data_IF_127700333202
#
_entry.id   IF_127700333202
#
_cell.length_a   1.000
_cell.length_b   1.000
_cell.length_c   1.000
_cell.angle_alpha   90.00
_cell.angle_beta   90.00
_cell.angle_gamma   90.00
#
_symmetry.space_group_name_H-M   'P 1'
#
loop_
_entity.id
_entity.type
_entity.pdbx_description
1 polymer ?
#
# COMPACT_ATOMS: atom_id res chain seq x y z
N UNK A 1 28.26 -1.78 25.48
CA UNK A 1 27.45 -2.65 25.30
C UNK A 1 25.95 -2.43 24.57
N UNK A 2 25.74 -2.18 23.07
CA UNK A 2 24.52 -1.67 22.81
C UNK A 2 23.48 -2.53 23.00
N UNK A 3 22.33 -1.97 23.95
CA UNK A 3 21.34 -2.91 23.85
C UNK A 3 20.56 -2.50 22.74
N UNK A 4 19.91 -3.67 22.06
CA UNK A 4 19.10 -3.43 20.74
C UNK A 4 17.96 -3.90 21.02
N UNK A 5 17.05 -3.11 21.28
CA UNK A 5 15.45 -3.10 21.68
C UNK A 5 14.99 -4.00 20.52
N UNK A 6 15.00 -5.14 20.45
CA UNK A 6 14.51 -6.04 19.88
C UNK A 6 12.75 -5.37 19.78
N UNK A 7 12.12 -4.70 18.86
CA UNK A 7 10.85 -4.13 18.56
C UNK A 7 10.53 -5.03 17.86
N UNK A 8 9.72 -6.19 18.86
CA UNK A 8 9.20 -7.47 18.38
C UNK A 8 8.15 -6.73 17.65
N UNK A 9 8.02 -7.47 16.20
CA UNK A 9 6.99 -7.56 15.26
C UNK A 9 6.09 -8.07 15.92
N UNK A 10 4.84 -7.57 16.02
CA UNK A 10 3.48 -7.99 16.89
C UNK A 10 2.90 -9.17 15.36
N UNK A 11 3.54 -10.20 15.36
CA UNK A 11 2.83 -11.33 14.53
C UNK A 11 0.99 -10.82 13.89
N UNK A 12 1.01 -10.59 12.69
CA UNK A 12 -0.41 -10.48 12.27
C UNK A 12 -0.32 -11.87 11.99
N UNK A 13 -0.54 -12.66 12.29
CA UNK A 13 -0.74 -14.14 12.21
C UNK A 13 -2.65 -14.07 12.60
N UNK A 14 -3.61 -13.65 11.85
CA UNK A 14 -4.65 -14.29 11.71
C UNK A 14 -4.75 -15.35 10.41
N UNK A 15 -4.61 -16.61 10.54
CA UNK A 15 -4.77 -17.49 9.62
C UNK A 15 -6.18 -17.57 9.57
N UNK A 16 -7.04 -17.62 8.62
CA UNK A 16 -8.24 -17.74 8.69
C UNK A 16 -8.96 -18.49 7.41
N UNK A 17 -8.86 -20.02 6.82
CA UNK A 17 -9.20 -20.31 5.86
C UNK A 17 -10.16 -19.91 5.34
N UNK A 18 -10.57 -19.45 3.93
CA UNK A 18 -11.74 -19.67 3.02
C UNK A 18 -11.23 -20.06 1.74
N UNK A 19 -12.68 -20.79 1.44
CA UNK A 19 -12.85 -21.81 0.58
C UNK A 19 -13.18 -20.87 -0.70
N UNK A 20 -12.35 -21.20 -2.02
CA UNK A 20 -12.57 -20.76 -3.44
C UNK A 20 -14.23 -20.60 -3.61
N UNK A 21 -14.95 -19.59 -3.67
CA UNK A 21 -15.90 -19.42 -4.14
C UNK A 21 -15.73 -18.43 -5.42
N UNK A 22 -15.20 -18.21 -6.88
CA UNK A 22 -15.80 -17.91 -7.60
C UNK A 22 -15.70 -16.07 -7.88
N UNK A 23 -14.70 -15.63 -8.42
CA UNK A 23 -14.88 -14.59 -9.34
C UNK A 23 -15.40 -13.22 -8.78
N UNK A 24 -16.05 -13.25 -7.62
CA UNK A 24 -16.95 -11.79 -7.34
C UNK A 24 -15.99 -10.10 -6.79
N UNK A 25 -16.87 -9.51 -7.37
CA UNK A 25 -16.61 -7.92 -7.05
C UNK A 25 -16.66 -7.72 -5.83
N UNK A 26 -16.84 -8.94 -4.66
CA UNK A 26 -17.10 -8.22 -3.43
C UNK A 26 -16.07 -7.75 -2.42
N UNK A 27 -16.25 -7.30 -1.27
CA UNK A 27 -15.91 -6.76 -0.72
C UNK A 27 -15.68 -8.40 0.01
N UNK A 28 -14.38 -8.75 0.99
CA UNK A 28 -13.77 -9.96 1.45
C UNK A 28 -12.93 -9.79 2.58
N UNK A 29 -12.48 -10.84 3.36
CA UNK A 29 -11.30 -11.01 4.16
C UNK A 29 -9.93 -11.20 3.14
N UNK A 30 -8.98 -11.21 3.33
CA UNK A 30 -7.48 -11.85 2.70
C UNK A 30 -6.90 -12.25 3.62
N UNK A 31 -6.21 -13.37 3.39
CA UNK A 31 -5.07 -13.77 3.72
C UNK A 31 -3.95 -13.31 3.30
N UNK A 32 -3.05 -12.78 4.56
CA UNK A 32 -1.95 -11.84 3.95
C UNK A 32 -0.74 -12.90 5.01
N UNK A 33 0.17 -13.25 3.94
CA UNK A 33 1.34 -13.93 4.63
C UNK A 33 2.66 -13.50 5.04
N UNK A 34 3.05 -12.50 4.40
CA UNK A 34 3.99 -11.56 4.51
C UNK A 34 3.92 -10.19 4.41
N UNK A 35 4.91 -9.59 4.96
CA UNK A 35 4.98 -8.09 4.57
C UNK A 35 4.25 -7.23 3.09
N UNK A 36 4.90 -8.22 2.28
CA UNK A 36 4.87 -7.50 0.83
C UNK A 36 3.48 -7.90 0.64
N UNK A 37 2.25 -8.82 1.00
CA UNK A 37 1.15 -9.03 1.01
C UNK A 37 0.61 -8.05 1.67
N UNK A 38 0.59 -8.04 3.02
CA UNK A 38 0.09 -6.40 3.24
C UNK A 38 0.89 -5.33 2.73
N UNK A 39 1.42 -5.19 2.34
CA UNK A 39 2.01 -3.94 1.44
C UNK A 39 1.04 -3.83 -0.03
N UNK A 40 0.79 -4.50 -0.30
CA UNK A 40 -0.24 -4.83 -1.69
C UNK A 40 -1.28 -4.54 -1.16
N UNK A 41 -1.73 -5.12 -0.48
CA UNK A 41 -3.40 -4.88 0.21
C UNK A 41 -3.48 -3.89 0.54
N UNK A 42 -2.61 -3.21 1.18
CA UNK A 42 -2.62 -2.13 2.21
C UNK A 42 -2.77 -0.91 1.05
N UNK A 43 -2.01 -0.77 0.04
CA UNK A 43 -1.57 0.28 -0.95
C UNK A 43 -3.21 -0.05 -2.14
N UNK A 44 -4.45 -1.00 -1.99
CA UNK A 44 -5.14 -1.01 -2.46
C UNK A 44 -6.46 -0.40 -1.74
N UNK A 45 -6.23 -0.71 -0.66
CA UNK A 45 -6.96 0.09 0.11
C UNK A 45 -7.37 1.47 0.17
N UNK A 46 -5.81 2.13 0.16
CA UNK A 46 -5.84 3.68 0.07
C UNK A 46 -5.95 4.19 -1.29
N UNK A 47 -5.98 3.38 -2.37
CA UNK A 47 -6.11 3.41 -3.32
C UNK A 47 -7.85 3.76 -3.87
N UNK A 48 -8.39 2.77 -2.96
CA UNK A 48 -9.65 2.31 -3.13
C UNK A 48 -10.44 3.64 -2.04
N UNK A 49 -10.59 4.03 -0.79
CA UNK A 49 -11.10 4.66 -0.75
C UNK A 49 -10.68 6.12 -1.03
N UNK A 50 -9.57 6.35 -1.43
CA UNK A 50 -9.23 7.87 -2.69
C UNK A 50 -10.11 7.53 -3.35
N UNK A 51 -10.91 6.49 -4.24
CA UNK A 51 -11.25 6.79 -5.37
C UNK A 51 -13.09 6.94 -5.41
N UNK A 52 -13.54 6.32 -3.79
CA UNK A 52 -14.48 6.58 -3.28
C UNK A 52 -14.70 7.73 -2.98
N UNK A 53 -13.60 8.58 -1.91
CA UNK A 53 -13.76 9.91 -1.34
C UNK A 53 -13.37 11.16 -2.64
N UNK A 54 -13.20 10.75 -4.22
CA UNK A 54 -12.85 11.32 -4.96
C UNK A 54 -14.10 11.67 -5.90
N UNK A 55 -15.09 10.21 -6.43
CA UNK A 55 -16.17 10.05 -6.83
C UNK A 55 -17.07 9.44 -6.55
N UNK A 56 -17.55 9.26 -5.36
CA UNK A 56 -18.14 8.38 -4.51
C UNK A 56 -19.16 8.65 -3.62
N UNK A 57 -18.08 10.15 -3.12
CA UNK A 57 -18.94 10.99 -2.24
C UNK A 57 -20.60 10.98 -1.77
N UNK A 58 -21.25 11.26 -2.22
CA UNK A 58 -22.75 11.04 -2.73
C UNK A 58 -23.73 9.81 -2.94
N UNK A 59 -22.59 8.95 -3.18
CA UNK A 59 -23.42 7.85 -3.45
C UNK A 59 -23.48 6.71 -1.75
N UNK A 60 -24.56 7.10 -1.23
CA UNK A 60 -25.03 6.30 -0.08
C UNK A 60 -25.84 5.21 -0.04
N UNK A 61 -25.78 4.97 -0.72
CA UNK A 61 -26.32 3.70 -1.39
C UNK A 61 -25.37 2.10 -1.79
N UNK A 62 -24.21 2.55 -2.43
CA UNK A 62 -22.87 1.88 -2.74
C UNK A 62 -23.52 1.10 -4.24
N UNK A 63 -25.06 1.71 -4.85
CA UNK A 63 -25.10 1.49 -6.32
C UNK A 63 -24.62 1.50 -7.22
N UNK A 64 -24.27 2.85 -7.38
CA UNK A 64 -23.16 3.85 -8.17
C UNK A 64 -21.96 3.02 -8.56
N UNK A 65 -20.93 2.58 -7.00
CA UNK A 65 -20.25 1.59 -6.90
C UNK A 65 -20.23 0.67 -7.27
N UNK A 66 -20.91 -0.61 -6.57
CA UNK A 66 -21.22 -1.72 -7.55
C UNK A 66 -21.32 -1.69 -9.11
N UNK A 67 -22.19 -0.74 -9.54
CA UNK A 67 -22.03 -0.44 -11.00
C UNK A 67 -20.49 -0.45 -11.55
N UNK A 68 -19.90 0.23 -11.02
CA UNK A 68 -18.56 0.98 -11.40
C UNK A 68 -18.33 -0.59 -11.42
N UNK A 69 -17.92 -1.02 -10.31
CA UNK A 69 -17.16 -2.77 -10.13
C UNK A 69 -17.49 -3.20 -11.37
N UNK A 70 -18.72 -3.64 -11.44
CA UNK A 70 -19.44 -4.65 -12.59
C UNK A 70 -18.68 -4.37 -14.31
N UNK A 71 -18.88 -2.83 -14.23
CA UNK A 71 -18.66 -1.67 -15.30
C UNK A 71 -16.95 -2.00 -15.62
N UNK A 72 -15.72 -1.66 -14.61
CA UNK A 72 -14.73 -2.14 -14.91
C UNK A 72 -14.01 -3.48 -15.19
N UNK A 73 -15.07 -4.72 -14.53
CA UNK A 73 -14.63 -6.05 -14.93
C UNK A 73 -15.03 -6.43 -16.27
N UNK A 74 -16.15 -5.71 -17.02
CA UNK A 74 -16.38 -5.78 -18.34
C UNK A 74 -15.90 -4.66 -19.34
N UNK A 75 -15.11 -3.55 -18.65
CA UNK A 75 -14.42 -2.32 -19.54
C UNK A 75 -12.86 -2.65 -19.71
N UNK A 76 -12.44 -3.82 -19.87
CA UNK A 76 -11.19 -4.80 -20.40
C UNK A 76 -11.95 -5.18 -21.94
N UNK A 77 -13.16 -4.48 -22.14
CA UNK A 77 -13.40 -5.47 -23.51
C UNK A 77 -14.26 -4.16 -24.43
N UNK A 78 -14.26 -2.84 -23.72
CA UNK A 78 -14.61 -1.39 -24.58
C UNK A 78 -13.69 -0.45 -25.26
N UNK A 79 -13.84 0.50 -26.00
CA UNK A 79 -13.58 1.71 -26.17
C UNK A 79 -14.03 2.96 -25.45
N UNK A 80 -14.75 3.07 -24.92
CA UNK A 80 -15.66 4.22 -23.98
C UNK A 80 -14.54 5.25 -23.68
N UNK A 81 -14.90 6.83 -23.92
CA UNK A 81 -14.07 7.88 -23.81
C UNK A 81 -14.47 8.63 -22.16
N UNK A 82 -15.20 7.67 -21.14
CA UNK A 82 -15.94 8.42 -20.15
C UNK A 82 -15.00 8.54 -19.16
N UNK A 83 -15.21 9.70 -18.69
CA UNK A 83 -14.07 10.43 -17.38
C UNK A 83 -13.64 8.92 -16.37
N UNK A 84 -14.48 7.81 -16.33
CA UNK A 84 -14.36 7.09 -15.14
C UNK A 84 -13.80 5.81 -16.28
N UNK A 85 -14.18 5.62 -17.28
CA UNK A 85 -12.97 4.89 -18.27
C UNK A 85 -11.75 4.87 -18.37
N UNK A 86 -11.57 6.67 -17.92
CA UNK A 86 -10.11 7.05 -18.72
C UNK A 86 -9.37 7.05 -17.47
N UNK A 87 -10.44 7.02 -16.26
CA UNK A 87 -9.33 6.89 -14.90
C UNK A 87 -9.03 5.46 -14.61
N UNK A 88 -10.29 4.70 -15.13
CA UNK A 88 -10.04 3.30 -14.90
C UNK A 88 -8.70 2.89 -15.57
N UNK A 89 -8.45 3.27 -16.78
CA UNK A 89 -7.27 3.12 -17.57
C UNK A 89 -6.17 3.69 -17.12
N UNK A 90 -6.15 4.48 -16.11
CA UNK A 90 -5.19 5.53 -15.48
C UNK A 90 -4.59 4.59 -14.75
N UNK A 91 -5.46 4.21 -13.55
CA UNK A 91 -5.20 3.19 -12.53
C UNK A 91 -4.73 2.01 -13.03
N UNK A 92 -5.61 1.21 -14.05
CA UNK A 92 -4.61 -0.12 -14.81
C UNK A 92 -3.54 0.13 -15.34
N UNK A 93 -3.16 1.05 -15.39
CA UNK A 93 -1.82 1.72 -16.36
C UNK A 93 -0.92 1.88 -15.35
N UNK A 94 -1.02 2.54 -13.99
CA UNK A 94 -0.54 2.27 -12.73
C UNK A 94 0.11 0.72 -12.22
N UNK A 95 -1.38 0.50 -12.26
CA UNK A 95 -1.12 -0.99 -11.68
C UNK A 95 0.07 -2.10 -12.56
N UNK A 96 -0.03 -2.02 -13.89
CA UNK A 96 0.60 -2.49 -15.05
C UNK A 96 2.15 -2.30 -15.06
N UNK A 97 2.68 -0.77 -14.76
CA UNK A 97 3.78 -0.74 -14.24
C UNK A 97 4.36 -0.83 -13.19
N UNK A 98 3.78 -1.03 -11.81
CA UNK A 98 3.87 -1.84 -10.58
C UNK A 98 4.61 -3.06 -11.20
N UNK A 99 3.55 -3.83 -11.89
CA UNK A 99 3.45 -5.14 -12.00
C UNK A 99 4.96 -5.73 -12.69
N UNK A 100 5.65 -4.68 -13.82
CA UNK A 100 6.85 -4.62 -14.72
C UNK A 100 7.92 -4.47 -13.66
N UNK A 101 7.85 -3.02 -12.69
CA UNK A 101 8.75 -2.85 -12.51
C UNK A 101 9.33 -3.09 -10.53
N UNK A 102 8.16 -3.56 -10.33
CA UNK A 102 8.18 -4.17 -8.87
C UNK A 102 6.57 -3.21 -7.95
N UNK A 103 6.65 -3.76 -6.61
CA UNK A 103 5.58 -2.52 -6.05
C UNK A 103 5.83 -1.42 -5.96
N UNK A 104 5.42 -0.22 -6.07
CA UNK A 104 5.59 1.18 -5.66
C UNK A 104 7.00 1.45 -6.27
N UNK A 105 7.12 0.87 -7.77
CA UNK A 105 8.30 0.87 -8.36
C UNK A 105 9.63 0.71 -7.82
N UNK A 106 9.55 -0.22 -6.90
CA UNK A 106 10.61 -0.44 -5.83
C UNK A 106 11.11 -2.50 -7.06
N UNK A 107 11.72 -2.93 -7.29
CA UNK A 107 11.66 -3.70 -7.76
C UNK A 107 12.82 -4.85 -6.74
N UNK A 108 12.54 -5.10 -5.68
CA UNK A 108 12.76 -5.80 -4.45
C UNK A 108 11.31 -5.89 -3.68
N UNK A 109 10.11 -5.41 -4.15
CA UNK A 109 8.87 -5.58 -3.36
C UNK A 109 8.46 -6.37 -4.85
N UNK A 110 8.07 -7.39 -4.80
CA UNK A 110 6.70 -8.09 -5.39
C UNK A 110 5.54 -7.82 -5.63
N UNK A 111 4.93 -6.97 -7.27
CA UNK A 111 3.51 -6.96 -6.96
C UNK A 111 2.74 -8.32 -7.08
N UNK A 112 1.50 -8.07 -6.00
CA UNK A 112 0.59 -9.48 -5.75
C UNK A 112 -0.70 -8.59 -6.45
N UNK A 113 -0.94 -8.87 -8.05
CA UNK A 113 -2.30 -8.23 -8.52
C UNK A 113 -3.99 -8.95 -7.87
N UNK A 114 -3.75 -10.02 -7.14
CA UNK A 114 -4.81 -10.45 -6.41
C UNK A 114 -5.36 -9.39 -5.56
N UNK A 115 -4.15 -9.06 -4.36
CA UNK A 115 -4.14 -9.02 -3.32
C UNK A 115 -4.60 -7.70 -3.55
N UNK A 116 -3.59 -6.43 -3.95
CA UNK A 116 -4.31 -4.87 -4.67
C UNK A 116 -5.27 -4.54 -5.00
N UNK A 117 -5.80 -6.02 -5.89
CA UNK A 117 -7.44 -5.71 -6.66
C UNK A 117 -8.23 -6.10 -5.67
N UNK A 118 -8.07 -6.71 -4.53
CA UNK A 118 -8.93 -6.65 -3.56
C UNK A 118 -9.15 -5.99 -2.24
N UNK A 119 -7.49 -5.33 -1.93
CA UNK A 119 -7.75 -4.29 -1.51
C UNK A 119 -8.43 -3.06 -2.28
N UNK A 120 -8.48 -2.96 -2.80
CA UNK A 120 -9.00 -1.75 -4.12
C UNK A 120 -10.53 -1.95 -3.47
N UNK A 121 -11.10 -3.12 -4.29
CA UNK A 121 -12.74 -2.93 -3.82
C UNK A 121 -12.77 -3.09 -2.35
N UNK A 122 -12.11 -3.69 -1.12
CA UNK A 122 -12.17 -3.29 -0.16
C UNK A 122 -12.27 -1.77 0.39
N UNK A 123 -11.54 -1.27 0.15
CA UNK A 123 -11.78 0.21 0.11
C UNK A 123 -12.57 1.15 -0.38
N UNK A 124 -12.99 0.71 -1.28
CA UNK A 124 -13.99 1.44 -2.45
C UNK A 124 -15.36 1.19 -1.68
N UNK A 125 -15.82 -0.11 -0.67
CA UNK A 125 -16.63 -0.63 -0.36
C UNK A 125 -17.04 -0.22 1.19
N UNK A 126 -15.49 0.74 1.80
CA UNK A 126 -15.49 0.69 2.88
C UNK A 126 -15.72 -0.51 3.86
N UNK A 127 -14.81 -1.65 3.54
CA UNK A 127 -15.09 -2.78 4.17
C UNK A 127 -14.53 -2.61 5.56
N UNK A 128 -15.02 -2.89 6.62
CA UNK A 128 -14.82 -3.06 8.36
C UNK A 128 -14.38 -4.04 8.99
N UNK A 129 -14.34 -5.14 8.22
CA UNK A 129 -13.14 -6.33 8.40
C UNK A 129 -12.21 -6.49 7.73
N UNK A 130 -11.01 -6.59 8.40
CA UNK A 130 -9.89 -6.21 8.06
C UNK A 130 -9.10 -5.08 8.02
N UNK A 131 -7.98 -4.72 7.27
CA UNK A 131 -7.31 -3.62 7.35
C UNK A 131 -8.29 -2.78 7.03
N UNK A 132 -8.48 -1.23 8.13
CA UNK A 132 -9.10 -0.42 7.79
C UNK A 132 -8.30 0.67 6.90
N UNK A 133 -8.46 1.85 6.10
CA UNK A 133 -7.71 2.95 5.81
C UNK A 133 -6.71 3.90 6.37
N UNK A 134 -6.93 3.66 7.61
CA UNK A 134 -6.12 3.99 8.55
C UNK A 134 -4.88 3.83 9.25
N UNK A 135 -5.17 1.99 9.33
CA UNK A 135 -4.33 1.02 9.56
C UNK A 135 -3.57 0.77 8.15
N UNK A 136 -3.75 1.07 7.16
CA UNK A 136 -2.90 0.45 6.07
C UNK A 136 -2.58 1.79 5.47
N UNK A 137 -2.83 2.89 5.83
CA UNK A 137 -1.59 4.45 5.29
C UNK A 137 -0.44 4.48 6.86
N UNK A 138 -1.19 3.78 7.56
CA UNK A 138 0.04 3.61 9.08
C UNK A 138 1.02 2.71 8.72
N UNK A 139 0.82 1.61 8.67
CA UNK A 139 1.26 0.46 7.93
C UNK A 139 2.18 0.60 6.40
N UNK A 140 1.80 1.18 5.47
CA UNK A 140 2.53 1.14 4.43
C UNK A 140 3.31 2.19 5.01
N UNK A 141 3.20 4.00 5.84
CA UNK A 141 4.26 4.50 6.24
C UNK A 141 5.49 3.99 7.06
N UNK A 142 4.90 3.12 7.86
CA UNK A 142 6.17 2.73 8.86
C UNK A 142 6.92 1.63 8.16
N UNK A 143 6.15 0.93 7.11
CA UNK A 143 7.03 0.07 6.61
C UNK A 143 8.11 0.39 5.76
N UNK A 144 7.95 1.40 4.61
CA UNK A 144 8.33 2.54 3.66
C UNK A 144 10.06 2.83 4.79
N UNK A 145 9.59 3.55 5.71
CA UNK A 145 10.29 4.13 6.66
C UNK A 145 11.69 2.96 7.09
N UNK A 146 10.85 1.92 7.24
CA UNK A 146 11.65 0.80 8.07
C UNK A 146 12.63 0.47 6.75
N UNK A 147 12.34 0.48 5.99
CA UNK A 147 12.72 0.07 4.23
C UNK A 147 13.92 0.75 4.07
N UNK A 148 13.46 2.34 4.48
CA UNK A 148 14.64 3.24 3.61
C UNK A 148 15.61 3.29 4.59
N UNK A 149 15.41 3.36 6.02
CA UNK A 149 16.46 2.89 7.50
C UNK A 149 17.35 2.08 7.34
N UNK A 150 16.72 0.92 6.51
CA UNK A 150 17.65 -0.42 6.28
C UNK A 150 18.49 -0.08 5.14
N UNK A 151 18.18 0.53 3.96
CA UNK A 151 18.75 0.65 2.86
C UNK A 151 19.54 2.17 2.87
N UNK A 152 19.66 2.50 3.92
CA UNK A 152 20.45 4.15 4.03
C UNK A 152 22.11 3.20 4.16
N UNK A 153 23.16 3.88 3.57
CA UNK A 153 24.68 3.83 3.92
C UNK A 153 25.08 3.78 5.09
N UNK A 154 25.82 2.67 5.14
CA UNK A 154 26.66 3.26 6.99
C UNK A 154 27.50 5.17 6.96
N UNK A 155 26.83 5.74 7.79
CA UNK A 155 27.04 6.77 7.72
C UNK A 155 28.62 7.20 8.24
N UNK A 156 29.45 7.53 7.33
CA UNK A 156 30.72 7.51 7.70
C UNK A 156 30.99 8.36 9.04
N UNK A 157 32.14 7.61 9.85
CA UNK A 157 32.53 8.04 11.08
C UNK A 157 32.48 9.63 11.38
N UNK A 158 31.97 10.48 12.01
CA UNK A 158 32.00 11.69 12.35
C UNK A 158 33.69 11.83 12.69
N UNK A 159 34.35 12.07 12.08
CA UNK A 159 35.97 12.77 12.29
C UNK A 159 35.46 14.00 12.68
N UNK A 160 35.73 13.73 14.48
CA UNK A 160 35.75 14.85 15.48
C UNK A 160 37.09 15.48 15.16
N UNK A 161 36.78 16.69 14.36
CA UNK A 161 38.15 17.13 14.42
C UNK A 161 38.39 17.82 15.70
N UNK A 162 39.33 17.53 16.39
CA UNK A 162 39.66 17.99 17.45
C UNK A 162 40.35 19.52 17.32
N UNK A 163 39.21 20.60 17.65
CA UNK A 163 39.85 22.21 17.19
C UNK A 163 40.91 22.27 18.58
N UNK A 164 42.10 21.96 18.18
CA UNK A 164 43.29 22.32 19.53
C UNK A 164 43.04 23.39 19.88
N UNK A 165 42.45 23.76 21.16
CA UNK A 165 42.11 25.04 21.76
C UNK A 165 44.07 25.64 21.74
N UNK A 166 44.21 26.56 21.38
CA UNK A 166 45.53 27.18 21.12
C UNK A 166 45.62 28.28 22.47
N UNK A 167 45.88 27.52 23.35
CA UNK A 167 46.20 28.57 24.53
C UNK A 167 47.70 29.44 24.67
N UNK A 168 47.10 30.51 23.79
CA UNK A 168 48.42 31.44 23.86
C UNK A 168 48.38 32.80 23.72
N UNK A 169 47.46 32.85 24.39
CA UNK A 169 47.06 34.94 24.34
C UNK A 169 47.23 35.00 26.40
N UNK A 170 47.80 35.35 27.09
CA UNK A 170 48.07 35.83 27.94
C UNK A 170 49.16 36.44 27.78
N UNK A 171 50.06 37.44 27.43
CA UNK A 171 51.24 38.34 28.20
C UNK A 171 50.68 39.63 27.84
#
# INVERSE_FOLDING_TARGET
>A
MKKQHFLSIALFAAILIFTSCTGGTGAKEVSLKNQEDSLNYALGIINGEGIKASYFQTDSTAKNLGTFLAAADKAFKSDSKDEMYNYGKQVGGMLKQQKKNGLIFDSTLVFNEALIKQGLINGMKSFGEGMTGEEAQMYLQTTMQKRQERNMPPQPPVEVESESLNADSVK
#
